data_IF_465097127672
#
_entry.id   IF_465097127672
#
_cell.length_a   1.000
_cell.length_b   1.000
_cell.length_c   1.000
_cell.angle_alpha   90.00
_cell.angle_beta   90.00
_cell.angle_gamma   90.00
#
_symmetry.space_group_name_H-M   'P 1'
#
loop_
_entity.id
_entity.type
_entity.pdbx_description
1 polymer ?
#
# COMPACT_ATOMS: atom_id res chain seq x y z
N UNK A 1 -18.42 12.29 1.63
CA UNK A 1 -18.54 11.41 2.22
C UNK A 1 -17.53 10.96 2.49
N UNK A 2 -16.69 11.25 4.05
CA UNK A 2 -15.12 10.92 3.83
C UNK A 2 -15.29 9.35 4.25
N UNK A 3 -14.23 8.84 3.07
CA UNK A 3 -14.18 7.15 3.56
C UNK A 3 -12.51 6.70 3.45
N UNK A 4 -12.45 5.81 4.20
CA UNK A 4 -10.68 5.39 4.35
C UNK A 4 -10.29 3.91 3.46
N UNK A 5 -9.33 3.72 2.53
CA UNK A 5 -8.78 2.36 1.79
C UNK A 5 -7.26 2.37 2.39
N UNK A 6 -7.50 1.15 2.64
CA UNK A 6 -6.03 0.50 3.08
C UNK A 6 -5.44 -0.72 2.30
N UNK A 7 -4.14 -0.11 2.13
CA UNK A 7 -3.38 -0.81 0.77
C UNK A 7 -1.93 -0.98 1.59
N UNK A 8 -1.48 -2.29 1.46
CA UNK A 8 -0.11 -2.63 1.17
C UNK A 8 0.93 -2.68 0.29
N UNK A 9 1.75 -2.53 0.15
CA UNK A 9 2.46 -1.75 -1.67
C UNK A 9 3.66 -1.76 -1.23
N UNK A 10 4.61 -2.44 -0.24
CA UNK A 10 5.90 -2.69 -0.26
C UNK A 10 6.08 -1.29 0.54
N UNK A 11 7.21 -1.08 0.75
CA UNK A 11 7.75 0.26 1.41
C UNK A 11 6.73 1.82 1.08
N UNK A 12 5.91 2.18 2.28
CA UNK A 12 4.93 2.72 2.83
C UNK A 12 5.70 4.61 1.83
N UNK A 13 6.92 4.59 1.82
CA UNK A 13 7.58 5.94 1.68
C UNK A 13 7.43 6.08 0.33
N UNK A 14 7.24 4.98 -1.00
CA UNK A 14 7.55 5.15 -2.22
C UNK A 14 5.78 5.18 -2.72
N UNK A 15 4.60 4.19 -1.80
CA UNK A 15 3.69 4.42 -2.29
C UNK A 15 2.96 5.03 -2.27
N UNK A 16 3.20 6.24 -0.95
CA UNK A 16 2.36 7.16 -0.90
C UNK A 16 2.38 8.19 -2.16
N UNK A 17 3.37 8.71 -2.98
CA UNK A 17 3.10 9.86 -3.45
C UNK A 17 2.18 9.68 -4.50
N UNK A 18 1.89 8.69 -5.52
CA UNK A 18 0.58 9.14 -6.10
C UNK A 18 -0.63 9.33 -5.82
N UNK A 19 -1.17 8.81 -4.74
CA UNK A 19 -2.07 8.97 -3.74
C UNK A 19 -2.20 10.55 -3.56
N UNK A 20 -1.01 11.33 -3.19
CA UNK A 20 -1.07 12.31 -2.53
C UNK A 20 -1.76 13.67 -4.10
N UNK A 21 -1.21 12.94 -4.98
CA UNK A 21 -1.66 14.22 -6.53
C UNK A 21 -2.76 13.41 -6.58
N UNK A 22 -3.64 12.40 -6.34
CA UNK A 22 -4.64 12.42 -6.68
C UNK A 22 -5.86 13.11 -6.03
N UNK A 23 -6.44 13.80 -6.94
CA UNK A 23 -7.61 14.89 -6.71
C UNK A 23 -8.94 14.22 -6.13
N UNK A 24 -9.70 14.53 -4.76
CA UNK A 24 -10.37 13.79 -3.76
C UNK A 24 -9.90 13.09 -2.70
N UNK A 25 -8.15 12.92 -3.12
CA UNK A 25 -7.54 12.32 -1.37
C UNK A 25 -6.91 13.51 -0.31
N UNK A 26 -8.22 13.08 0.73
CA UNK A 26 -7.60 14.40 1.35
C UNK A 26 -6.65 13.96 2.60
N UNK A 27 -6.16 12.91 2.87
CA UNK A 27 -4.75 12.87 3.64
C UNK A 27 -4.29 10.92 3.20
N UNK A 28 -2.74 10.81 3.42
CA UNK A 28 -2.43 9.57 3.16
C UNK A 28 -2.18 9.28 4.98
N UNK A 29 -1.90 8.26 5.35
CA UNK A 29 -1.53 7.94 6.79
C UNK A 29 -0.16 6.31 6.29
N UNK A 30 0.87 6.61 7.05
CA UNK A 30 1.68 5.35 6.71
C UNK A 30 1.71 4.19 7.96
N UNK A 31 1.44 3.00 7.96
CA UNK A 31 1.11 2.42 9.35
C UNK A 31 1.68 0.82 9.45
N UNK A 32 0.70 0.35 10.25
CA UNK A 32 0.86 -1.13 10.03
C UNK A 32 -0.37 -1.82 9.56
N UNK A 33 -0.56 -3.18 9.25
CA UNK A 33 -1.61 -3.87 9.01
C UNK A 33 -1.42 -5.39 8.71
N UNK A 34 -2.28 -6.42 9.42
CA UNK A 34 -2.27 -7.81 9.08
C UNK A 34 -1.69 -8.42 9.94
N UNK A 35 -1.16 -7.87 10.86
CA UNK A 35 -0.26 -8.81 12.05
C UNK A 35 -1.22 -8.78 12.81
N UNK A 36 -0.99 -9.52 14.24
CA UNK A 36 -2.28 -9.90 15.29
C UNK A 36 -1.45 -8.60 16.67
N UNK A 37 0.38 -8.40 16.30
CA UNK A 37 0.41 -7.86 17.72
C UNK A 37 -0.10 -6.16 17.45
N UNK A 38 -0.36 -5.87 18.72
CA UNK A 38 -1.03 -4.52 19.00
C UNK A 38 0.42 -3.98 19.25
N UNK A 39 0.35 -2.34 18.77
CA UNK A 39 1.35 -0.98 18.58
C UNK A 39 2.03 -1.40 17.91
N UNK A 40 2.84 -2.34 17.27
CA UNK A 40 4.54 -2.36 16.37
C UNK A 40 5.18 -1.49 16.18
N UNK A 41 6.34 -1.96 16.38
CA UNK A 41 7.44 -0.53 16.28
C UNK A 41 7.62 -0.90 14.60
N UNK A 42 8.26 0.00 13.91
CA UNK A 42 8.90 0.33 12.85
C UNK A 42 9.62 -0.67 12.95
N UNK A 43 10.66 -0.60 13.79
CA UNK A 43 12.26 -1.23 13.89
C UNK A 43 11.72 -3.45 13.72
N UNK A 44 10.56 -3.57 14.55
CA UNK A 44 10.42 -5.01 14.56
C UNK A 44 9.32 -5.13 13.27
N UNK A 45 8.99 -4.47 12.79
CA UNK A 45 8.10 -4.67 11.50
C UNK A 45 9.28 -4.85 10.37
N UNK A 46 10.09 -4.27 10.27
CA UNK A 46 11.24 -4.05 9.28
C UNK A 46 11.94 -5.38 9.79
N UNK A 47 12.70 -5.46 10.72
CA UNK A 47 13.21 -6.66 11.13
C UNK A 47 12.15 -8.11 10.85
N UNK A 48 11.14 -7.96 10.73
CA UNK A 48 10.29 -9.25 10.12
C UNK A 48 9.67 -9.86 11.53
N UNK A 49 9.81 -9.67 12.25
CA UNK A 49 9.55 -10.12 13.41
C UNK A 49 7.78 -9.85 14.45
N UNK A 50 6.98 -9.71 12.79
CA UNK A 50 5.82 -8.94 13.15
C UNK A 50 4.88 -10.07 12.37
N UNK A 51 3.66 -10.03 11.76
CA UNK A 51 2.79 -10.55 10.89
C UNK A 51 2.40 -9.45 10.19
N UNK A 52 3.01 -8.15 10.25
CA UNK A 52 2.55 -6.61 9.57
C UNK A 52 2.86 -6.58 8.78
N UNK A 53 2.47 -5.60 7.81
CA UNK A 53 2.79 -5.23 6.57
C UNK A 53 2.84 -3.78 6.94
N UNK A 54 3.63 -2.79 5.96
CA UNK A 54 3.33 -1.12 5.61
C UNK A 54 2.93 -1.34 4.92
N UNK A 55 1.68 -0.39 5.30
CA UNK A 55 0.42 -0.24 4.87
C UNK A 55 0.27 0.90 5.35
N UNK A 56 -0.83 1.55 3.90
CA UNK A 56 -1.02 3.11 3.53
C UNK A 56 -2.67 3.24 4.13
N UNK A 57 -2.90 4.24 4.93
CA UNK A 57 -4.14 4.70 5.12
C UNK A 57 -4.97 5.91 4.01
N UNK A 58 -5.50 5.70 3.03
CA UNK A 58 -5.92 6.79 2.34
C UNK A 58 -7.39 7.14 2.46
N UNK A 59 -7.25 8.72 3.68
CA UNK A 59 -8.68 9.02 3.63
C UNK A 59 -9.10 9.72 2.35
N UNK A 60 -10.32 9.70 1.88
CA UNK A 60 -10.98 10.26 0.48
C UNK A 60 -12.50 10.80 0.85
N UNK A 61 -12.48 11.56 -0.24
CA UNK A 61 -14.09 12.34 -0.73
C UNK A 61 -14.61 11.35 -1.52
N UNK A 62 -15.06 10.30 -1.34
CA UNK A 62 -16.22 9.50 -2.06
C UNK A 62 -16.91 9.81 -3.04
N UNK A 63 -16.94 11.20 -3.46
CA UNK A 63 -17.82 11.92 -3.90
C UNK A 63 -17.41 12.40 -5.00
N UNK A 64 -15.86 12.23 -5.15
CA UNK A 64 -14.66 12.88 -5.98
C UNK A 64 -13.91 11.48 -6.29
N UNK A 65 -13.44 11.19 -6.18
CA UNK A 65 -12.79 9.86 -6.21
C UNK A 65 -13.66 8.44 -5.70
N UNK A 66 -13.56 7.37 -6.75
CA UNK A 66 -13.79 6.23 -6.60
C UNK A 66 -13.45 5.16 -5.81
N UNK A 67 -13.85 4.62 -4.89
CA UNK A 67 -12.72 3.21 -4.43
C UNK A 67 -11.79 2.46 -5.40
N UNK A 68 -12.98 1.61 -6.89
CA UNK A 68 -11.79 1.58 -8.27
C UNK A 68 -10.80 2.38 -8.62
N UNK A 69 -10.91 3.44 -8.65
CA UNK A 69 -10.09 4.53 -8.89
C UNK A 69 -8.56 4.25 -8.41
N UNK A 70 -9.09 4.34 -7.02
CA UNK A 70 -7.52 4.12 -5.79
C UNK A 70 -6.77 3.17 -5.83
N UNK A 71 -7.86 1.64 -6.50
CA UNK A 71 -7.57 0.26 -6.50
C UNK A 71 -6.44 0.20 -7.85
N UNK A 72 -7.11 0.70 -8.90
CA UNK A 72 -6.11 0.92 -10.00
C UNK A 72 -4.76 1.82 -10.13
N UNK A 73 -4.80 2.94 -9.06
CA UNK A 73 -3.69 3.56 -8.57
C UNK A 73 -2.71 2.86 -8.06
N UNK A 74 -2.65 1.96 -7.00
CA UNK A 74 -2.70 0.95 -5.95
C UNK A 74 -1.63 -0.01 -7.27
N UNK A 75 -2.47 -0.46 -7.80
CA UNK A 75 -2.29 -1.53 -8.38
C UNK A 75 -0.83 -0.97 -9.94
N UNK A 76 -1.20 0.05 -10.36
CA UNK A 76 -0.18 0.88 -10.91
C UNK A 76 1.03 1.04 -10.90
N UNK A 77 1.46 0.92 -9.51
CA UNK A 77 2.45 1.16 -8.93
C UNK A 77 3.18 0.70 -7.81
N UNK A 78 2.99 -0.61 -8.17
CA UNK A 78 3.58 -1.83 -7.41
C UNK A 78 3.46 -2.91 -8.69
N UNK A 79 4.74 -3.97 -8.11
CA UNK A 79 4.59 -5.08 -9.10
C UNK A 79 3.71 -6.03 -8.53
N UNK A 80 2.35 -6.63 -9.22
CA UNK A 80 1.83 -7.22 -8.61
C UNK A 80 2.31 -9.13 -8.55
N UNK A 81 2.79 -8.98 -9.29
CA UNK A 81 3.18 -10.37 -9.52
C UNK A 81 4.43 -10.98 -8.52
N UNK A 82 4.61 -9.96 -7.76
CA UNK A 82 6.04 -10.43 -6.85
C UNK A 82 5.89 -10.41 -5.53
N UNK A 83 5.64 -11.91 -5.01
CA UNK A 83 5.07 -12.57 -3.73
C UNK A 83 5.78 -12.51 -2.59
N UNK A 84 7.68 -11.85 -3.16
CA UNK A 84 8.52 -11.81 -1.80
C UNK A 84 8.50 -10.25 -1.18
N UNK A 85 8.06 -9.77 -1.67
CA UNK A 85 8.35 -7.95 -1.70
C UNK A 85 8.18 -7.32 -2.77
N UNK A 86 8.82 -5.99 -2.72
CA UNK A 86 8.76 -5.01 -3.71
C UNK A 86 10.07 -4.69 -4.07
N UNK A 87 10.21 -4.79 -5.22
CA UNK A 87 11.97 -4.68 -5.78
C UNK A 87 13.24 -4.90 -4.77
N UNK A 88 14.31 -4.35 -4.00
CA UNK A 88 14.85 -4.84 -3.09
C UNK A 88 14.40 -3.97 -1.70
N UNK A 89 13.19 -4.75 -1.36
CA UNK A 89 12.28 -4.31 -0.13
C UNK A 89 12.05 -6.05 -0.58
N UNK A 90 12.61 -7.11 0.57
CA UNK A 90 12.07 -8.34 1.05
C UNK A 90 11.86 -8.49 1.90
N UNK A 91 10.51 -9.73 1.92
CA UNK A 91 9.90 -9.91 3.34
C UNK A 91 8.64 -9.75 3.88
N UNK A 92 7.98 -10.29 4.54
CA UNK A 92 7.11 -10.33 4.73
C UNK A 92 5.69 -8.91 5.09
N UNK A 93 6.44 -7.95 5.49
CA UNK A 93 5.92 -6.65 5.71
C UNK A 93 6.25 -5.74 4.45
N UNK A 94 6.84 -6.69 3.37
CA UNK A 94 6.73 -5.13 1.93
C UNK A 94 6.02 -6.46 1.32
N UNK A 95 5.07 -7.40 1.51
CA UNK A 95 4.33 -8.37 0.29
C UNK A 95 3.13 -7.16 0.67
N UNK A 96 2.39 -7.41 -1.01
CA UNK A 96 1.10 -7.12 -1.09
C UNK A 96 0.00 -7.52 -0.70
N UNK A 97 -1.00 -6.16 -0.57
CA UNK A 97 -2.23 -6.80 0.42
C UNK A 97 -3.74 -5.83 0.10
N UNK A 98 -4.42 -5.68 -0.10
CA UNK A 98 -5.71 -5.07 -0.27
C UNK A 98 -6.64 -5.36 1.16
N UNK A 99 -7.03 -4.43 1.90
CA UNK A 99 -7.78 -4.82 3.07
C UNK A 99 -8.65 -3.97 3.12
N UNK A 100 -9.94 -5.16 3.07
CA UNK A 100 -11.16 -4.39 2.57
C UNK A 100 -12.13 -3.99 3.57
N UNK A 101 -12.98 -3.09 3.83
CA UNK A 101 -13.78 -2.70 5.33
C UNK A 101 -15.20 -3.18 4.37
N UNK A 102 -15.42 -3.61 3.19
CA UNK A 102 -16.90 -3.56 2.97
C UNK A 102 -17.01 -5.02 2.13
N UNK A 103 -18.18 -5.78 1.46
CA UNK A 103 -18.71 -6.21 1.21
C UNK A 103 -18.14 -5.88 -0.37
N UNK A 104 -18.66 -4.24 -0.77
CA UNK A 104 -18.80 -3.82 -2.32
C UNK A 104 -17.42 -3.49 -1.98
N UNK A 105 -16.60 -3.50 -1.08
CA UNK A 105 -14.76 -2.93 -1.56
C UNK A 105 -13.95 -4.55 -2.21
N UNK A 106 -14.58 -5.35 -1.45
CA UNK A 106 -13.96 -7.03 -1.44
C UNK A 106 -14.28 -7.34 -2.61
N UNK A 107 -15.64 -6.99 -3.30
CA UNK A 107 -16.00 -7.40 -4.43
C UNK A 107 -14.83 -6.76 -6.08
N UNK A 108 -14.91 -5.40 -5.63
CA UNK A 108 -14.14 -4.29 -6.45
C UNK A 108 -12.50 -4.76 -6.49
N UNK A 109 -12.32 -5.29 -5.56
CA UNK A 109 -10.60 -5.65 -5.04
C UNK A 109 -10.72 -7.17 -5.89
N UNK A 110 -11.37 -8.28 -5.62
CA UNK A 110 -11.49 -9.07 -6.23
C UNK A 110 -11.46 -8.99 -8.05
N UNK A 111 -12.50 -7.93 -8.24
CA UNK A 111 -12.76 -7.84 -10.08
C UNK A 111 -11.50 -7.25 -10.09
N UNK A 112 -10.73 -6.31 -9.91
CA UNK A 112 -9.34 -5.34 -10.21
C UNK A 112 -8.54 -6.79 -10.15
N UNK A 113 -8.27 -7.67 -9.43
CA UNK A 113 -7.00 -8.98 -9.68
C UNK A 113 -7.63 -9.58 -10.26
N UNK A 114 -8.73 -9.99 -10.11
CA UNK A 114 -9.36 -10.98 -11.51
C UNK A 114 -8.84 -10.52 -12.75
N UNK A 115 -8.86 -8.90 -13.16
CA UNK A 115 -8.82 -8.21 -14.89
C UNK A 115 -7.62 -8.93 -14.62
N UNK A 116 -6.56 -8.47 -13.53
CA UNK A 116 -5.26 -8.11 -14.19
C UNK A 116 -4.61 -9.53 -14.27
N UNK A 117 -5.46 -10.93 -13.85
CA UNK A 117 -4.93 -11.97 -13.65
C UNK A 117 -4.81 -12.28 -15.37
N UNK A 118 -5.84 -11.67 -16.04
CA UNK A 118 -5.96 -11.65 -17.53
C UNK A 118 -4.60 -11.40 -18.35
N UNK A 119 -3.87 -10.57 -17.77
CA UNK A 119 -2.77 -10.03 -18.47
C UNK A 119 -1.52 -10.85 -18.25
N UNK A 120 -1.26 -11.81 -17.58
CA UNK A 120 -0.02 -12.96 -17.37
C UNK A 120 -0.51 -13.73 -16.72
N UNK A 121 0.60 -14.70 -17.73
CA UNK A 121 0.77 -16.40 -16.65
C UNK A 121 1.07 -16.49 -15.44
N UNK A 122 1.65 -15.34 -14.67
CA UNK A 122 2.14 -15.22 -13.86
C UNK A 122 0.98 -15.19 -12.26
N UNK A 123 0.96 -16.00 -11.64
CA UNK A 123 -0.35 -15.61 -10.31
C UNK A 123 -0.04 -14.20 -9.84
N UNK A 124 -1.19 -13.88 -9.58
CA UNK A 124 -1.40 -12.11 -8.85
C UNK A 124 -1.06 -12.66 -7.72
N UNK A 125 0.11 -11.46 -6.90
CA UNK A 125 0.71 -11.88 -6.02
C UNK A 125 0.01 -10.68 -4.46
N UNK A 126 -0.75 -10.71 -5.11
CA UNK A 126 -1.62 -9.30 -4.22
C UNK A 126 -3.20 -10.09 -3.05
N UNK A 127 -2.81 -10.00 -1.37
CA UNK A 127 -4.25 -10.71 -1.02
C UNK A 127 -4.88 -9.72 -0.93
N UNK A 128 -6.25 -10.40 -0.63
CA UNK A 128 -7.16 -9.68 -0.54
C UNK A 128 -7.81 -10.15 0.85
N UNK A 129 -7.89 -9.15 1.75
CA UNK A 129 -7.83 -9.33 3.17
C UNK A 129 -8.90 -8.65 4.10
N UNK A 130 -9.47 -9.06 4.88
CA UNK A 130 -10.36 -8.42 5.76
C UNK A 130 -9.70 -7.37 6.75
N UNK A 131 -10.30 -5.90 7.01
CA UNK A 131 -9.92 -5.02 7.73
C UNK A 131 -9.83 -5.50 9.10
N UNK A 132 -9.16 -5.03 10.05
CA UNK A 132 -8.96 -5.61 11.48
C UNK A 132 -8.24 -4.37 12.20
N UNK A 133 -7.48 -3.90 11.71
CA UNK A 133 -6.58 -3.45 12.89
C UNK A 133 -5.48 -2.07 11.84
N UNK A 134 -5.47 -0.73 12.39
CA UNK A 134 -4.24 0.05 11.42
C UNK A 134 -3.43 0.37 12.87
N UNK A 135 -2.55 0.36 12.83
CA UNK A 135 -1.54 1.15 13.95
C UNK A 135 -0.43 2.00 12.94
N UNK A 136 -0.47 3.06 13.24
CA UNK A 136 0.08 4.98 12.62
C UNK A 136 1.66 4.11 12.95
N UNK A 137 2.33 4.72 12.44
CA UNK A 137 3.55 4.31 12.28
C UNK A 137 4.34 5.79 12.83
N UNK A 138 5.67 6.12 13.18
CA UNK A 138 5.98 7.29 14.28
C UNK A 138 5.71 8.44 13.32
N UNK A 139 5.64 9.54 13.92
CA UNK A 139 5.38 10.70 12.96
C UNK A 139 6.42 10.48 11.80
N UNK A 140 8.03 10.71 12.26
CA UNK A 140 8.85 10.63 11.48
C UNK A 140 8.70 9.62 9.57
N UNK A 141 8.02 8.78 9.64
CA UNK A 141 7.78 8.36 8.22
C UNK A 141 6.61 8.88 7.77
N UNK A 142 5.47 9.79 8.29
CA UNK A 142 4.75 10.68 7.86
C UNK A 142 5.03 11.79 6.88
N UNK A 143 4.19 11.35 5.49
CA UNK A 143 5.19 12.55 4.59
C UNK A 143 6.41 12.53 4.07
N UNK A 144 7.07 11.40 4.20
CA UNK A 144 8.42 11.02 4.24
C UNK A 144 9.02 11.95 3.00
N UNK A 145 8.55 11.52 1.70
CA UNK A 145 8.81 11.81 0.94
C UNK A 145 9.31 13.53 0.32
N UNK A 146 7.57 14.35 1.17
CA UNK A 146 8.22 15.41 1.36
C UNK A 146 8.89 16.27 2.36
N UNK A 147 9.55 15.58 3.36
CA UNK A 147 10.02 15.80 3.88
C UNK A 147 11.45 15.61 3.77
N UNK A 148 11.80 14.73 2.84
CA UNK A 148 13.27 14.04 2.42
C UNK A 148 12.93 13.76 1.01
N UNK A 149 13.12 15.01 -0.33
CA UNK A 149 12.78 15.08 -1.21
C UNK A 149 14.03 14.44 -1.94
N UNK A 150 15.57 15.14 -1.36
CA UNK A 150 16.53 14.23 -2.09
C UNK A 150 16.73 12.27 -1.63
N UNK A 151 16.59 12.00 -0.63
CA UNK A 151 16.23 10.70 0.06
C UNK A 151 15.76 10.04 -0.72
N UNK A 152 14.21 10.48 -0.52
CA UNK A 152 13.17 9.79 -1.19
C UNK A 152 13.64 10.14 -3.44
N UNK A 153 14.16 10.49 -3.90
CA UNK A 153 14.72 10.23 -5.23
C UNK A 153 15.88 9.45 -4.87
N UNK A 154 16.97 9.66 -4.03
CA UNK A 154 17.30 7.91 -4.13
C UNK A 154 17.05 6.75 -3.71
N UNK A 155 15.68 6.86 -3.10
CA UNK A 155 15.51 5.31 -2.58
C UNK A 155 14.63 4.94 -3.95
N UNK A 156 13.95 5.85 -4.54
CA UNK A 156 13.07 5.26 -5.85
C UNK A 156 13.98 4.78 -6.69
N UNK A 157 15.33 5.20 -6.90
CA UNK A 157 16.28 4.98 -7.91
C UNK A 157 16.98 3.38 -7.25
N UNK A 158 17.04 3.49 -6.06
CA UNK A 158 18.23 2.21 -5.79
C UNK A 158 16.88 0.55 -5.61
N UNK A 159 15.51 1.53 -5.24
CA UNK A 159 14.30 0.10 -5.21
C UNK A 159 14.26 -0.32 -6.91
N UNK A 160 14.11 0.36 -8.25
CA UNK A 160 14.25 0.16 -9.50
C UNK A 160 12.67 0.53 -9.57
N UNK A 161 12.05 1.19 -8.47
CA UNK A 161 11.07 1.84 -9.07
C UNK A 161 10.58 2.75 -9.82
N UNK A 162 11.73 3.77 -10.24
CA UNK A 162 11.77 5.03 -10.92
C UNK A 162 11.43 4.40 -12.65
N UNK A 163 12.05 2.82 -12.57
CA UNK A 163 11.94 2.59 -14.08
C UNK A 163 10.60 2.07 -14.56
N UNK A 164 9.32 1.93 -13.67
CA UNK A 164 8.26 1.61 -14.15
C UNK A 164 7.73 2.53 -14.34
N UNK A 165 7.21 3.28 -15.45
CA UNK A 165 6.24 4.06 -16.26
C UNK A 165 5.20 3.11 -16.92
#
# INVERSE_FOLDING_TARGET
MTKKAYFAGGCFWCITPPFYETDGVLSVASGFCGGDEKNPSYEDVKAQKTGHRETICISYDAEKVSYNDLLQTFLANVDPFDAGGQFIDRGRSYTLAIYYCTDDERAEAEKAVGELQKTSDKPVAVSIEVFKSFYMAEEYHQDWYRKHPEAFTCEMKASGRERRD
#
